data_IF_988353330490
#
_entry.id   IF_988353330490
#
_cell.length_a   1.000
_cell.length_b   1.000
_cell.length_c   1.000
_cell.angle_alpha   90.00
_cell.angle_beta   90.00
_cell.angle_gamma   90.00
#
_symmetry.space_group_name_H-M   'P 1'
#
loop_
_entity.id
_entity.type
_entity.pdbx_description
1 polymer ?
#
# COMPACT_ATOMS: atom_id res chain seq x y z
N UNK A 1 7.32 -25.87 -27.06
CA UNK A 1 7.40 -25.42 -25.81
C UNK A 1 7.22 -24.12 -25.92
N UNK A 2 8.10 -22.92 -26.69
CA UNK A 2 7.97 -21.70 -25.67
C UNK A 2 6.67 -20.99 -27.37
N UNK A 3 6.54 -21.62 -28.04
CA UNK A 3 5.10 -21.26 -28.82
C UNK A 3 4.09 -21.44 -28.46
N UNK A 4 4.08 -22.15 -27.28
CA UNK A 4 2.94 -23.08 -26.78
C UNK A 4 2.14 -21.65 -25.52
N UNK A 5 3.64 -20.58 -25.37
CA UNK A 5 2.55 -19.71 -24.20
C UNK A 5 2.00 -18.42 -24.79
N UNK A 6 2.03 -17.91 -25.97
CA UNK A 6 1.18 -17.33 -26.92
C UNK A 6 -0.66 -17.85 -27.01
N UNK A 7 -0.61 -18.67 -26.92
CA UNK A 7 -2.22 -19.84 -27.02
C UNK A 7 -2.34 -19.48 -25.33
N UNK A 8 -2.02 -18.89 -24.07
CA UNK A 8 -3.06 -18.97 -23.48
C UNK A 8 -3.92 -18.06 -23.62
N UNK A 9 -5.11 -18.05 -22.64
CA UNK A 9 -6.53 -17.23 -22.94
C UNK A 9 -6.41 -16.14 -21.33
N UNK A 10 -6.42 -15.17 -21.77
CA UNK A 10 -6.13 -13.98 -20.93
C UNK A 10 -5.06 -13.23 -20.71
N UNK A 11 -4.01 -13.25 -21.12
CA UNK A 11 -2.68 -12.29 -21.35
C UNK A 11 -3.09 -11.42 -22.08
N UNK A 12 -2.65 -10.58 -20.86
CA UNK A 12 -3.00 -9.02 -21.17
C UNK A 12 -1.97 -8.20 -22.32
N UNK A 13 -2.74 -7.64 -23.32
CA UNK A 13 -1.59 -7.18 -24.36
C UNK A 13 -0.43 -6.21 -24.10
N UNK A 14 0.06 -6.41 -23.02
CA UNK A 14 1.42 -5.98 -22.49
C UNK A 14 2.24 -7.05 -22.48
N UNK A 15 1.77 -8.27 -22.62
CA UNK A 15 2.31 -9.39 -21.83
C UNK A 15 3.14 -10.08 -23.70
N UNK A 16 2.15 -9.69 -24.69
CA UNK A 16 2.85 -10.37 -25.79
C UNK A 16 4.26 -9.52 -26.49
N UNK A 17 4.76 -8.48 -26.30
CA UNK A 17 5.85 -7.85 -26.21
C UNK A 17 7.11 -8.16 -25.32
N UNK A 18 6.09 -8.45 -24.06
CA UNK A 18 7.63 -8.89 -23.21
C UNK A 18 7.69 -10.94 -23.60
N UNK A 19 6.73 -11.94 -23.80
CA UNK A 19 6.67 -12.79 -24.45
C UNK A 19 7.71 -13.17 -25.41
N UNK A 20 7.81 -12.06 -26.71
CA UNK A 20 8.70 -11.93 -28.03
C UNK A 20 9.75 -11.77 -27.19
N UNK A 21 10.21 -10.84 -26.79
CA UNK A 21 11.42 -10.60 -25.91
C UNK A 21 11.99 -11.79 -25.36
N UNK A 22 11.39 -13.00 -24.25
CA UNK A 22 11.95 -13.71 -24.11
C UNK A 22 11.93 -15.25 -24.63
N UNK A 23 11.21 -15.01 -25.62
CA UNK A 23 11.30 -16.05 -27.23
C UNK A 23 12.73 -15.65 -27.90
N UNK A 24 12.89 -14.34 -28.36
CA UNK A 24 14.07 -13.95 -28.74
C UNK A 24 15.75 -14.48 -27.87
N UNK A 25 15.85 -14.27 -26.77
CA UNK A 25 16.71 -14.59 -26.16
C UNK A 25 16.55 -16.24 -25.98
N UNK A 26 15.93 -16.83 -26.46
CA UNK A 26 16.43 -18.88 -26.77
C UNK A 26 17.01 -18.84 -28.12
N UNK A 27 18.98 -19.43 -28.31
CA UNK A 27 18.98 -19.70 -29.25
C UNK A 27 18.53 -20.97 -29.56
N UNK A 28 18.15 -21.38 -30.86
CA UNK A 28 17.32 -22.89 -31.13
C UNK A 28 17.18 -23.15 -32.35
N UNK A 29 17.61 -22.74 -33.43
CA UNK A 29 17.25 -23.69 -34.56
C UNK A 29 17.86 -24.61 -34.42
N UNK A 30 17.06 -25.93 -35.00
CA UNK A 30 17.30 -27.26 -35.38
C UNK A 30 18.54 -27.64 -35.37
N UNK A 31 19.67 -27.88 -34.35
CA UNK A 31 20.96 -28.30 -35.01
C UNK A 31 21.85 -28.01 -33.49
N UNK A 32 21.52 -28.11 -32.49
CA UNK A 32 22.50 -28.18 -31.12
C UNK A 32 22.27 -28.96 -30.30
N UNK A 33 23.35 -30.17 -30.40
CA UNK A 33 23.14 -30.77 -29.28
C UNK A 33 23.22 -30.86 -27.81
N UNK A 34 22.25 -31.42 -26.91
CA UNK A 34 22.43 -31.87 -25.96
C UNK A 34 23.26 -31.30 -24.42
N UNK A 35 22.58 -30.96 -23.80
CA UNK A 35 23.40 -30.29 -22.63
C UNK A 35 22.53 -30.13 -21.41
N UNK A 36 22.55 -30.89 -19.94
CA UNK A 36 21.28 -30.17 -18.62
C UNK A 36 21.29 -28.63 -19.02
N UNK A 37 19.58 -28.60 -19.09
CA UNK A 37 19.75 -27.03 -18.66
C UNK A 37 20.61 -26.22 -18.09
N UNK A 38 21.23 -25.45 -18.79
CA UNK A 38 21.86 -24.45 -18.23
C UNK A 38 21.31 -23.71 -16.87
N UNK A 39 21.82 -23.97 -16.19
CA UNK A 39 21.79 -23.09 -14.87
C UNK A 39 21.33 -21.65 -14.82
N UNK A 40 21.82 -21.07 -15.78
CA UNK A 40 21.50 -19.91 -16.45
C UNK A 40 19.65 -19.55 -16.85
N UNK A 41 19.72 -20.80 -17.53
CA UNK A 41 18.30 -20.52 -18.29
C UNK A 41 17.39 -20.81 -17.15
N UNK A 42 17.25 -22.18 -16.06
CA UNK A 42 16.54 -22.55 -15.31
C UNK A 42 16.47 -20.73 -14.02
N UNK A 43 17.93 -20.01 -13.71
CA UNK A 43 17.14 -19.01 -13.42
C UNK A 43 17.04 -17.54 -13.76
N UNK A 44 16.89 -17.26 -15.31
CA UNK A 44 16.43 -16.61 -16.17
C UNK A 44 14.70 -16.95 -15.61
N UNK A 45 14.24 -18.24 -16.24
CA UNK A 45 13.10 -18.48 -16.21
C UNK A 45 12.12 -18.66 -15.15
N UNK A 46 12.81 -18.90 -13.83
CA UNK A 46 12.39 -19.10 -12.69
C UNK A 46 12.27 -17.20 -12.35
N UNK A 47 13.04 -16.47 -12.28
CA UNK A 47 13.25 -14.48 -12.47
C UNK A 47 11.73 -14.13 -13.19
N UNK A 48 11.73 -14.63 -14.98
CA UNK A 48 10.48 -14.45 -15.31
C UNK A 48 9.16 -14.75 -14.65
N UNK A 49 9.36 -16.31 -14.08
CA UNK A 49 7.83 -16.56 -13.13
C UNK A 49 7.63 -15.60 -12.17
N UNK A 50 8.62 -15.33 -11.33
CA UNK A 50 8.48 -14.29 -10.07
C UNK A 50 8.04 -12.94 -10.75
N UNK A 51 8.87 -12.93 -11.63
CA UNK A 51 8.01 -11.27 -11.89
C UNK A 51 6.72 -11.21 -12.26
N UNK A 52 5.93 -11.99 -13.02
CA UNK A 52 4.75 -12.75 -13.17
C UNK A 52 3.56 -12.67 -12.09
N UNK A 53 4.22 -13.68 -10.99
CA UNK A 53 3.75 -13.60 -10.11
C UNK A 53 3.58 -12.08 -9.08
N UNK A 54 4.67 -11.53 -9.54
CA UNK A 54 4.55 -9.89 -8.34
C UNK A 54 3.01 -9.47 -9.05
N UNK A 55 3.31 -8.92 -10.44
CA UNK A 55 2.28 -8.28 -11.45
C UNK A 55 1.01 -8.83 -10.69
N UNK A 56 0.49 -9.98 -10.76
CA UNK A 56 -0.37 -10.86 -10.93
C UNK A 56 -1.47 -10.39 -9.63
N UNK A 57 -0.35 -10.43 -8.35
CA UNK A 57 -1.11 -10.19 -7.38
C UNK A 57 -0.86 -8.39 -7.09
N UNK A 58 -0.16 -7.63 -7.67
CA UNK A 58 -0.70 -6.06 -8.06
C UNK A 58 -2.41 -6.33 -8.55
N UNK A 59 -2.38 -6.91 -9.38
CA UNK A 59 -3.48 -6.45 -10.29
C UNK A 59 -4.89 -7.40 -9.55
N UNK A 60 -4.81 -8.24 -8.59
CA UNK A 60 -5.45 -9.31 -8.07
C UNK A 60 -5.92 -8.37 -6.25
N UNK A 61 -5.03 -7.67 -6.25
CA UNK A 61 -5.02 -6.38 -5.45
C UNK A 61 -5.73 -5.33 -5.43
N UNK A 62 -5.57 -4.92 -7.14
CA UNK A 62 -5.50 -3.73 -7.81
C UNK A 62 -7.62 -4.16 -8.59
N UNK A 63 -8.30 -4.58 -7.72
CA UNK A 63 -9.37 -4.70 -8.40
C UNK A 63 -9.94 -3.09 -8.95
N UNK A 64 -11.10 -2.71 -9.92
CA UNK A 64 -11.20 -1.60 -10.42
C UNK A 64 -11.40 -0.64 -9.54
N UNK A 65 -11.17 1.03 -9.96
CA UNK A 65 -11.51 1.96 -8.37
C UNK A 65 -12.55 2.02 -8.55
N UNK A 66 -13.11 1.54 -7.99
CA UNK A 66 -14.94 1.72 -7.25
C UNK A 66 -14.63 3.44 -6.76
N UNK A 67 -14.97 4.17 -7.42
CA UNK A 67 -14.89 5.62 -6.91
C UNK A 67 -15.26 5.78 -5.62
N UNK A 68 -14.77 5.83 -4.47
CA UNK A 68 -14.27 6.23 -3.17
C UNK A 68 -15.54 7.11 -2.94
N UNK A 69 -16.69 7.14 -3.53
CA UNK A 69 -17.54 8.09 -3.08
C UNK A 69 -18.02 7.33 -1.32
N UNK A 70 -17.40 7.07 -0.37
CA UNK A 70 -18.09 7.38 0.85
C UNK A 70 -16.67 7.42 1.83
N UNK A 71 -16.35 8.65 1.81
CA UNK A 71 -15.69 9.04 3.55
C UNK A 71 -16.44 9.06 4.60
N UNK A 72 -17.67 8.63 4.87
CA UNK A 72 -18.88 8.28 5.64
C UNK A 72 -19.41 7.41 6.07
N UNK A 73 -19.10 6.24 5.67
CA UNK A 73 -20.05 5.33 5.80
C UNK A 73 -18.86 4.10 6.24
N UNK A 74 -17.46 3.91 6.22
CA UNK A 74 -16.74 2.89 6.58
C UNK A 74 -16.38 2.99 7.88
N UNK A 75 -16.00 4.20 8.73
CA UNK A 75 -15.41 4.26 9.49
C UNK A 75 -15.74 3.78 10.63
N UNK A 76 -16.81 2.70 11.05
CA UNK A 76 -17.48 2.48 12.27
C UNK A 76 -17.71 1.46 13.16
N UNK A 77 -17.03 0.39 12.48
CA UNK A 77 -16.05 -1.10 13.41
C UNK A 77 -15.61 -0.78 14.97
N UNK A 78 -16.10 0.17 15.63
CA UNK A 78 -15.42 0.07 17.02
C UNK A 78 -14.65 1.45 17.46
N UNK A 79 -14.01 1.47 18.35
CA UNK A 79 -13.56 2.74 18.97
C UNK A 79 -12.56 3.27 18.26
N UNK A 80 -12.04 4.36 18.64
CA UNK A 80 -11.14 5.45 18.02
C UNK A 80 -9.56 4.65 18.42
N UNK A 81 -9.08 3.83 16.97
CA UNK A 81 -7.64 3.65 17.59
C UNK A 81 -6.99 3.18 16.32
N UNK A 82 -4.95 3.23 16.42
CA UNK A 82 -4.46 2.75 15.20
C UNK A 82 -5.17 1.79 14.43
N UNK A 83 -5.25 1.50 13.20
CA UNK A 83 -5.51 0.84 12.50
C UNK A 83 -4.29 1.01 11.47
N UNK A 84 -3.60 0.06 10.73
CA UNK A 84 -2.60 -0.58 9.82
C UNK A 84 -3.21 0.07 8.68
N UNK A 85 -2.43 0.84 7.98
CA UNK A 85 -2.43 1.22 6.45
C UNK A 85 -1.11 1.51 5.90
N UNK A 86 -0.65 1.35 4.70
CA UNK A 86 1.13 0.99 4.01
C UNK A 86 0.23 1.96 2.85
N UNK A 87 0.97 2.55 2.61
CA UNK A 87 1.31 3.45 1.56
C UNK A 87 2.52 3.26 0.16
N UNK A 88 1.99 2.80 -0.78
CA UNK A 88 2.80 2.83 -1.64
C UNK A 88 3.55 4.10 -2.50
N UNK A 89 4.77 4.34 -2.51
CA UNK A 89 5.11 5.59 -2.72
C UNK A 89 6.10 5.60 -4.10
N UNK A 90 5.58 4.66 -4.68
CA UNK A 90 6.09 4.66 -6.10
C UNK A 90 5.86 5.01 -7.02
N UNK A 91 4.51 5.89 -6.69
CA UNK A 91 3.92 6.97 -7.82
C UNK A 91 4.54 8.45 -7.19
N UNK A 92 5.00 8.58 -6.19
CA UNK A 92 5.83 9.67 -5.53
C UNK A 92 7.53 9.20 -6.26
N UNK A 93 7.60 10.52 -7.54
CA UNK A 93 9.00 10.06 -8.41
C UNK A 93 10.22 11.38 -7.56
N UNK A 94 10.03 11.53 -6.80
CA UNK A 94 10.98 11.79 -5.55
C UNK A 94 11.36 10.90 -4.18
N UNK A 95 10.93 10.13 -4.27
CA UNK A 95 11.06 9.35 -3.28
C UNK A 95 11.68 7.80 -4.11
N UNK A 96 12.89 7.47 -4.10
CA UNK A 96 14.02 6.41 -4.28
C UNK A 96 13.15 5.01 -3.31
N UNK A 97 13.71 5.42 -1.86
CA UNK A 97 13.17 4.32 -0.73
C UNK A 97 12.51 5.02 0.31
N UNK A 98 11.97 4.20 0.95
CA UNK A 98 11.45 3.17 0.40
C UNK A 98 10.15 2.92 -0.33
N UNK A 99 9.89 1.89 -1.23
CA UNK A 99 9.31 2.20 -2.25
C UNK A 99 7.17 1.90 -1.78
N UNK A 100 7.55 1.67 -0.29
CA UNK A 100 6.28 1.37 0.75
C UNK A 100 6.54 1.61 1.82
N UNK A 101 5.68 2.06 2.53
CA UNK A 101 5.83 1.86 4.28
C UNK A 101 4.56 2.56 5.22
N UNK A 102 4.66 1.95 6.69
CA UNK A 102 3.44 1.59 6.87
C UNK A 102 3.48 2.79 7.65
N UNK A 103 2.27 3.84 7.21
CA UNK A 103 1.87 5.04 7.66
C UNK A 103 0.74 5.17 8.85
N UNK A 104 0.68 3.95 8.75
CA UNK A 104 -0.83 3.84 9.91
C UNK A 104 -2.02 4.88 9.52
N UNK A 105 -2.86 4.27 10.50
CA UNK A 105 -3.98 5.71 10.62
C UNK A 105 -5.06 5.46 11.15
N UNK A 106 -5.67 6.78 12.03
CA UNK A 106 -6.50 6.81 13.24
C UNK A 106 -8.16 6.47 12.27
N UNK A 107 -8.37 5.21 13.14
CA UNK A 107 -10.19 5.12 12.31
C UNK A 107 -10.74 4.70 13.92
N UNK A 108 -12.29 4.65 13.35
CA UNK A 108 -13.03 4.20 14.61
C UNK A 108 -13.94 5.21 14.85
N UNK A 109 -15.24 5.09 15.85
CA UNK A 109 -16.28 6.44 16.66
C UNK A 109 -14.93 6.58 18.11
N UNK A 110 -15.54 7.97 18.04
CA UNK A 110 -15.64 9.30 19.05
C UNK A 110 -16.78 8.92 20.20
N UNK A 111 -16.83 8.61 20.43
CA UNK A 111 -18.17 8.11 21.82
C UNK A 111 -18.00 7.87 23.01
N UNK A 112 -19.02 8.52 23.83
CA UNK A 112 -19.52 8.15 25.22
C UNK A 112 -19.82 7.33 25.59
N UNK A 113 -19.81 6.50 26.52
CA UNK A 113 -18.65 6.52 27.87
C UNK A 113 -16.92 5.96 28.11
N UNK A 114 -16.62 5.56 26.65
CA UNK A 114 -15.69 4.60 26.35
C UNK A 114 -14.70 5.68 26.17
N UNK A 115 -14.85 7.20 26.10
CA UNK A 115 -13.88 8.06 26.23
C UNK A 115 -13.06 8.19 27.87
N UNK A 116 -14.41 8.07 28.66
CA UNK A 116 -14.19 8.20 30.18
C UNK A 116 -12.82 8.02 30.54
N UNK A 117 -12.50 6.41 29.81
CA UNK A 117 -11.25 5.55 30.28
C UNK A 117 -10.28 5.63 29.63
N UNK A 118 -9.84 6.65 28.64
CA UNK A 118 -8.85 6.70 27.55
C UNK A 118 -8.12 8.25 27.84
N UNK A 119 -7.01 7.90 28.63
CA UNK A 119 -6.09 9.54 28.98
C UNK A 119 -5.93 10.04 27.76
N UNK A 120 -5.54 9.31 26.56
CA UNK A 120 -5.04 10.19 25.14
C UNK A 120 -6.49 11.09 24.66
N UNK A 121 -7.72 11.02 25.49
CA UNK A 121 -8.10 12.57 25.38
C UNK A 121 -8.15 13.76 25.71
N UNK A 122 -8.74 14.83 25.14
CA UNK A 122 -8.58 15.75 26.27
C UNK A 122 -9.35 16.40 26.96
N UNK A 123 -9.99 16.68 27.77
CA UNK A 123 -10.87 17.14 28.38
C UNK A 123 -12.28 18.29 27.82
N UNK A 124 -11.60 18.89 27.17
CA UNK A 124 -12.76 19.57 26.20
C UNK A 124 -13.97 18.41 25.16
N UNK A 125 -12.58 17.32 24.88
CA UNK A 125 -14.08 16.20 23.67
C UNK A 125 -14.77 15.61 25.04
N UNK A 126 -13.83 15.24 25.73
CA UNK A 126 -14.69 14.22 26.88
C UNK A 126 -16.05 15.42 27.39
N UNK A 127 -15.81 16.50 27.76
CA UNK A 127 -17.09 16.87 27.53
C UNK A 127 -17.98 17.36 26.93
N UNK A 128 -17.11 17.51 25.53
CA UNK A 128 -18.26 17.73 24.49
C UNK A 128 -18.98 16.54 23.79
N UNK A 129 -18.54 15.08 24.07
CA UNK A 129 -18.84 13.80 24.27
C UNK A 129 -20.17 13.69 25.14
N UNK A 130 -19.74 14.01 26.31
CA UNK A 130 -21.01 13.97 27.40
C UNK A 130 -22.43 14.84 26.79
N UNK A 131 -21.78 15.86 26.58
CA UNK A 131 -22.80 16.79 25.62
C UNK A 131 -23.50 16.73 25.01
N UNK A 132 -23.28 15.57 24.03
CA UNK A 132 -23.81 15.30 23.05
C UNK A 132 -24.51 14.00 23.49
N UNK A 133 -24.03 13.36 24.16
CA UNK A 133 -24.94 11.78 24.77
C UNK A 133 -26.07 12.35 25.72
N UNK A 134 -25.94 13.37 25.95
CA UNK A 134 -27.41 14.31 26.84
C UNK A 134 -28.15 14.69 25.45
N UNK A 135 -28.00 14.82 24.69
CA UNK A 135 -28.66 15.24 23.55
C UNK A 135 -28.36 16.86 23.12
N UNK A 136 -27.21 17.12 23.44
CA UNK A 136 -27.07 18.62 22.85
C UNK A 136 -26.45 18.66 21.13
N UNK A 137 -27.08 18.93 20.51
CA UNK A 137 -26.60 18.93 19.11
C UNK A 137 -25.19 20.22 18.79
N UNK A 138 -24.46 19.36 18.52
CA UNK A 138 -22.55 19.55 18.39
C UNK A 138 -22.65 19.71 16.84
N UNK A 139 -22.23 20.90 16.01
CA UNK A 139 -22.37 21.63 15.07
C UNK A 139 -21.36 20.20 13.98
N UNK A 140 -20.35 19.83 14.76
CA UNK A 140 -19.49 18.66 14.23
C UNK A 140 -19.02 17.64 15.47
N UNK A 141 -19.57 16.10 15.14
CA UNK A 141 -18.73 15.44 16.19
C UNK A 141 -17.06 15.16 15.97
N UNK A 142 -16.45 15.21 17.41
CA UNK A 142 -15.25 14.82 17.30
C UNK A 142 -14.70 13.82 16.44
N UNK A 143 -13.47 14.17 15.69
CA UNK A 143 -13.03 12.69 15.07
C UNK A 143 -11.70 12.17 15.62
N UNK A 144 -11.74 11.19 15.08
CA UNK A 144 -10.59 10.02 15.76
C UNK A 144 -9.70 10.42 14.16
N UNK A 145 -8.68 10.91 15.39
CA UNK A 145 -6.93 11.53 14.68
C UNK A 145 -5.85 11.28 14.98
N UNK A 146 -4.76 11.44 14.66
CA UNK A 146 -3.22 11.11 15.53
C UNK A 146 -2.83 12.11 15.85
N UNK A 147 -2.31 11.64 17.21
CA UNK A 147 -2.11 12.87 18.43
C UNK A 147 -0.93 12.53 18.32
N UNK A 148 -0.23 11.66 18.04
CA UNK A 148 1.58 11.20 17.95
C UNK A 148 1.98 10.81 16.69
N UNK A 149 3.27 10.95 15.82
CA UNK A 149 3.74 10.69 15.05
C UNK A 149 4.96 9.94 15.11
N UNK A 150 5.72 9.52 14.58
CA UNK A 150 7.06 9.03 14.13
C UNK A 150 7.56 9.43 12.83
N UNK A 151 8.59 9.84 12.85
CA UNK A 151 9.53 9.88 11.31
C UNK A 151 9.92 9.03 10.71
N UNK A 152 10.10 9.18 8.97
CA UNK A 152 10.91 7.92 8.55
C UNK A 152 11.96 8.62 7.29
N UNK A 153 12.76 7.50 6.93
CA UNK A 153 13.96 8.41 6.55
C UNK A 153 13.55 7.54 5.05
N UNK A 154 13.51 8.98 4.57
CA UNK A 154 13.42 8.70 2.77
C UNK A 154 14.84 9.30 1.98
N UNK A 155 15.05 8.36 1.19
CA UNK A 155 16.26 8.38 0.21
C UNK A 155 15.53 9.14 -1.33
N UNK A 156 16.02 10.16 -1.34
CA UNK A 156 15.55 10.87 -2.52
C UNK A 156 16.51 11.00 -3.88
N UNK A 157 16.64 10.99 -5.62
CA UNK A 157 17.02 10.89 -6.31
C UNK A 157 17.13 12.26 -6.99
N UNK A 158 18.03 13.50 -7.58
CA UNK A 158 17.19 14.52 -7.69
C UNK A 158 18.14 15.22 -8.45
N UNK A 159 18.34 15.16 -10.24
CA UNK A 159 18.79 15.33 -11.40
C UNK A 159 20.38 14.52 -11.23
N UNK A 160 21.54 14.60 -10.01
CA UNK A 160 22.62 13.22 -10.42
C UNK A 160 23.01 13.28 -8.50
N UNK A 161 22.45 13.49 -7.71
CA UNK A 161 22.22 13.56 -6.39
C UNK A 161 21.53 12.64 -5.65
N UNK A 162 21.83 11.45 -5.04
CA UNK A 162 20.98 10.65 -4.31
C UNK A 162 21.47 11.70 -2.38
N UNK A 163 20.48 11.75 -2.04
CA UNK A 163 20.06 12.19 -0.88
C UNK A 163 19.07 11.54 0.06
N UNK A 164 19.55 11.72 1.52
CA UNK A 164 18.79 10.81 2.51
C UNK A 164 18.11 11.78 3.51
N UNK A 165 17.21 11.67 3.92
CA UNK A 165 16.15 13.08 4.31
C UNK A 165 15.36 12.45 5.66
N UNK A 166 15.75 12.80 6.84
CA UNK A 166 14.82 12.31 7.85
C UNK A 166 13.39 13.30 7.95
N UNK A 167 12.18 12.64 7.73
CA UNK A 167 11.28 13.54 7.51
C UNK A 167 10.47 13.28 8.65
N UNK A 168 9.90 13.96 9.39
CA UNK A 168 9.03 13.71 10.64
C UNK A 168 7.30 13.94 10.17
N UNK A 169 6.96 13.22 11.16
CA UNK A 169 4.84 12.91 11.19
C UNK A 169 4.63 11.79 9.95
N UNK A 170 5.58 11.12 9.70
CA UNK A 170 5.12 10.42 8.26
C UNK A 170 4.32 9.03 8.72
N UNK A 171 4.67 8.44 10.45
CA UNK A 171 3.98 7.74 10.53
C UNK A 171 2.88 7.61 11.36
N UNK A 172 1.61 7.38 11.87
CA UNK A 172 0.95 7.49 13.14
C UNK A 172 1.46 6.81 13.74
N UNK A 173 1.52 7.04 15.38
CA UNK A 173 1.77 6.21 16.32
C UNK A 173 1.07 6.06 17.80
N UNK A 174 0.00 6.87 17.66
CA UNK A 174 -0.73 7.17 18.63
C UNK A 174 -1.96 8.17 17.89
N UNK A 175 -3.75 7.67 18.45
CA UNK A 175 -4.95 7.88 18.15
C UNK A 175 -5.38 8.85 19.48
N UNK A 176 -6.30 9.53 18.89
CA UNK A 176 -7.19 10.45 19.92
C UNK A 176 -8.48 11.01 19.20
N UNK A 177 -9.61 11.07 20.43
CA UNK A 177 -10.26 12.19 19.79
C UNK A 177 -10.19 13.54 20.15
N UNK A 178 -10.30 14.41 18.95
CA UNK A 178 -10.39 15.63 19.02
C UNK A 178 -10.98 16.42 18.19
#
# INVERSE_FOLDING_TARGET
AAAELRGLPGLPPAAAPLLERLLALCPGGPGGSGGPGDPLRALLLLKALQGLRAEWRGRERGGPPRAQRSAGAGAADGPCALRELSVDLRAERSVLIPETYQANNCQGACGWPQSDRNPRYGNHVVLLLKMQARGAALARPPCCVPTAYGGKLLISLSEERISAHHVPNMVATECGCR
#
